data_IF_591329418038
#
_entry.id   IF_591329418038
#
_cell.length_a   1.000
_cell.length_b   1.000
_cell.length_c   1.000
_cell.angle_alpha   90.00
_cell.angle_beta   90.00
_cell.angle_gamma   90.00
#
_symmetry.space_group_name_H-M   'P 1'
#
loop_
_entity.id
_entity.type
_entity.pdbx_description
1 polymer ?
#
# COMPACT_ATOMS: atom_id res chain seq x y z
N UNK A 1 -15.20 14.15 -5.94
CA UNK A 1 -13.78 13.78 -5.73
C UNK A 1 -13.04 12.86 -5.94
N UNK A 2 -12.07 13.14 -7.23
CA UNK A 2 -11.04 12.05 -7.75
C UNK A 2 -10.43 11.62 -6.98
N UNK A 3 -10.35 10.50 -6.49
CA UNK A 3 -9.50 10.32 -5.53
C UNK A 3 -7.97 9.42 -6.27
N UNK A 4 -6.90 9.78 -5.17
CA UNK A 4 -5.15 9.41 -6.28
C UNK A 4 -5.29 7.83 -6.22
N UNK A 5 -4.41 7.33 -7.07
CA UNK A 5 -4.28 6.07 -7.20
C UNK A 5 -3.09 6.08 -5.70
N UNK A 6 -1.69 6.89 -5.78
CA UNK A 6 -1.25 6.80 -4.46
C UNK A 6 -1.17 8.13 -3.66
N UNK A 7 -1.56 7.87 -1.84
CA UNK A 7 -1.87 9.11 -1.82
C UNK A 7 -0.36 9.84 -1.23
N UNK A 8 0.52 9.22 -0.95
CA UNK A 8 1.56 9.67 -1.19
C UNK A 8 3.18 8.49 -1.23
N UNK A 9 4.12 8.99 -1.40
CA UNK A 9 5.01 8.35 -1.34
C UNK A 9 5.94 8.73 -0.58
N UNK A 10 7.29 7.99 -0.05
CA UNK A 10 8.17 8.31 0.98
C UNK A 10 9.10 9.35 0.48
N UNK A 11 9.61 10.33 1.12
CA UNK A 11 10.43 11.59 0.63
C UNK A 11 12.13 10.40 0.88
N UNK A 12 12.84 11.02 -0.12
CA UNK A 12 14.26 10.10 0.49
C UNK A 12 14.85 10.17 1.28
N UNK A 13 15.35 9.38 1.76
CA UNK A 13 16.01 8.19 3.34
C UNK A 13 15.29 8.53 4.13
N UNK A 14 13.69 9.00 4.13
CA UNK A 14 12.47 8.19 5.19
C UNK A 14 12.73 7.00 5.59
N UNK A 15 12.51 7.12 6.78
CA UNK A 15 12.28 5.78 7.25
C UNK A 15 10.96 5.08 6.67
N UNK A 16 10.94 3.54 6.62
CA UNK A 16 10.11 2.77 5.91
C UNK A 16 9.03 3.19 5.98
N UNK A 17 7.83 3.36 5.05
CA UNK A 17 6.71 3.64 4.71
C UNK A 17 5.96 2.25 5.06
N UNK A 18 4.77 2.04 5.97
CA UNK A 18 3.89 0.86 5.39
C UNK A 18 3.28 0.90 4.77
N UNK A 19 2.58 0.41 4.02
CA UNK A 19 1.65 0.34 2.33
C UNK A 19 0.73 -0.84 2.19
N UNK A 20 -0.49 -0.50 1.55
CA UNK A 20 -1.44 -1.14 1.30
C UNK A 20 -2.13 -1.11 0.13
N UNK A 21 -1.99 -2.07 -0.86
CA UNK A 21 -2.22 -2.16 -2.35
C UNK A 21 -3.89 -2.56 -2.26
N UNK A 22 -4.29 -1.98 -2.90
CA UNK A 22 -5.68 -2.18 -3.32
C UNK A 22 -6.14 -2.34 -4.76
N UNK A 23 -7.06 -3.45 -5.14
CA UNK A 23 -7.37 -2.88 -6.49
C UNK A 23 -8.94 -2.20 -6.56
N UNK A 24 -9.20 -1.31 -7.23
CA UNK A 24 -10.65 -0.88 -7.59
C UNK A 24 -11.41 -0.76 -8.42
N UNK A 25 -12.40 -2.07 -9.01
CA UNK A 25 -12.71 -1.64 -10.29
C UNK A 25 -11.58 -2.16 -11.47
N UNK A 26 -10.62 -2.74 -10.60
CA UNK A 26 -9.54 -2.99 -12.12
C UNK A 26 -8.68 -1.67 -11.95
N UNK A 27 -8.51 -1.52 -11.04
CA UNK A 27 -7.87 0.17 -11.13
C UNK A 27 -6.57 -0.07 -9.81
N UNK A 28 -5.48 -0.20 -10.29
CA UNK A 28 -4.44 -0.01 -8.97
C UNK A 28 -4.55 1.04 -7.99
N UNK A 29 -4.62 0.77 -7.12
CA UNK A 29 -4.59 1.83 -5.64
C UNK A 29 -3.17 1.89 -4.67
N UNK A 30 -2.88 2.71 -4.26
CA UNK A 30 -1.35 2.48 -3.02
C UNK A 30 -2.07 3.56 -1.90
N UNK A 31 -2.14 2.95 -1.09
CA UNK A 31 -2.01 4.19 0.76
C UNK A 31 -0.51 3.84 1.60
N UNK A 32 0.21 4.60 1.55
CA UNK A 32 1.00 4.44 2.64
C UNK A 32 1.09 5.33 3.83
N UNK A 33 1.59 5.19 4.73
CA UNK A 33 1.89 5.61 5.82
C UNK A 33 3.27 5.58 6.79
N UNK A 34 3.64 6.72 7.42
CA UNK A 34 5.18 6.96 7.98
C UNK A 34 5.09 6.15 9.56
N UNK A 35 4.90 6.89 10.82
CA UNK A 35 4.41 6.16 11.77
C UNK A 35 3.15 6.61 12.86
N UNK A 36 3.00 5.38 14.29
CA UNK A 36 2.64 4.37 13.75
C UNK A 36 0.99 3.94 13.25
N UNK A 37 0.50 4.22 12.24
CA UNK A 37 -0.65 3.56 11.35
C UNK A 37 -0.38 1.87 11.19
N UNK A 38 -1.12 1.05 11.87
CA UNK A 38 -0.86 -0.53 11.66
C UNK A 38 -1.64 -0.55 9.98
N UNK A 39 -1.46 -1.68 8.99
CA UNK A 39 -1.52 -1.57 7.89
C UNK A 39 -3.27 -1.48 7.99
N UNK A 40 -3.62 -2.36 9.04
CA UNK A 40 -5.57 -2.24 9.29
C UNK A 40 -5.81 -0.49 9.28
N UNK A 41 -5.22 0.27 9.97
CA UNK A 41 -5.44 1.48 9.75
C UNK A 41 -6.13 2.44 8.20
N UNK A 42 -4.60 1.79 7.59
CA UNK A 42 -4.64 2.07 5.81
C UNK A 42 -5.83 1.42 5.56
N UNK A 43 -6.09 0.79 5.35
CA UNK A 43 -7.38 -0.36 5.43
C UNK A 43 -8.96 0.76 5.41
N UNK A 44 -8.63 0.82 6.82
CA UNK A 44 -9.80 1.69 7.13
C UNK A 44 -10.02 3.02 6.62
N UNK A 45 -9.01 3.97 6.53
CA UNK A 45 -8.65 5.01 6.15
C UNK A 45 -9.35 5.40 4.74
N UNK A 46 -8.78 4.24 4.17
CA UNK A 46 -8.60 4.09 2.41
C UNK A 46 -10.35 3.49 1.98
N UNK A 47 -11.17 3.03 3.16
CA UNK A 47 -12.77 2.46 2.99
C UNK A 47 -13.25 3.83 3.74
N UNK A 48 -13.11 4.78 4.39
CA UNK A 48 -13.43 6.24 4.43
C UNK A 48 -13.70 7.09 3.17
N UNK A 49 -12.24 7.20 2.64
CA UNK A 49 -11.84 7.74 1.43
C UNK A 49 -12.87 7.14 0.54
N UNK A 50 -13.44 6.26 0.07
CA UNK A 50 -14.03 5.37 -1.38
C UNK A 50 -15.69 4.94 -0.87
N UNK A 51 -15.77 5.43 0.45
CA UNK A 51 -17.14 5.01 1.07
C UNK A 51 -17.34 3.90 1.05
N UNK A 52 -16.16 2.47 1.06
CA UNK A 52 -16.81 1.37 1.16
C UNK A 52 -16.88 0.64 2.55
N UNK A 53 -17.70 -0.29 2.42
CA UNK A 53 -18.18 -0.65 3.71
C UNK A 53 -16.68 -1.66 4.37
N UNK A 54 -17.08 -1.94 5.24
CA UNK A 54 -15.63 -2.83 6.23
C UNK A 54 -16.72 -4.19 6.89
N UNK A 55 -15.76 -4.83 7.26
CA UNK A 55 -15.81 -6.23 8.35
C UNK A 55 -14.61 -5.99 8.89
N UNK A 56 -14.93 -6.16 10.69
CA UNK A 56 -13.49 -6.26 11.40
C UNK A 56 -13.74 -8.14 11.82
N UNK A 57 -12.66 -8.76 11.59
CA UNK A 57 -12.41 -9.60 11.80
C UNK A 57 -11.06 -9.93 13.20
N UNK A 58 -11.03 -10.38 14.55
CA UNK A 58 -10.01 -10.16 15.46
C UNK A 58 -8.92 -9.12 15.02
N UNK A 59 -9.25 -7.96 15.12
CA UNK A 59 -8.56 -6.54 14.63
C UNK A 59 -7.90 -6.10 13.61
N UNK A 60 -8.34 -7.18 12.59
CA UNK A 60 -7.96 -6.69 11.33
C UNK A 60 -9.51 -6.57 10.55
N UNK A 61 -8.65 -5.28 9.33
CA UNK A 61 -10.39 -4.40 9.41
C UNK A 61 -10.17 -4.93 7.58
N UNK A 62 -11.32 -5.35 6.87
CA UNK A 62 -11.39 -6.03 5.26
C UNK A 62 -12.10 -5.00 4.60
N UNK A 63 -12.14 -4.47 2.96
CA UNK A 63 -13.40 -3.95 2.59
C UNK A 63 -14.31 -5.52 2.14
N UNK A 64 -15.22 -4.59 2.29
CA UNK A 64 -16.29 -5.54 2.00
C UNK A 64 -17.24 -4.91 0.99
N UNK A 65 -16.62 -4.60 0.06
CA UNK A 65 -17.24 -3.58 -1.46
C UNK A 65 -16.54 -4.67 -2.41
N UNK A 66 -17.58 -6.04 -3.31
CA UNK A 66 -17.33 -6.53 -4.34
C UNK A 66 -16.28 -5.72 -5.36
N UNK A 67 -16.31 -4.27 -5.42
CA UNK A 67 -15.73 -3.58 -6.61
C UNK A 67 -14.08 -3.18 -5.72
N UNK A 68 -13.64 -3.67 -4.29
CA UNK A 68 -12.38 -3.47 -3.53
C UNK A 68 -11.95 -4.54 -3.28
N UNK A 69 -10.53 -4.96 -3.40
CA UNK A 69 -9.86 -6.59 -3.08
C UNK A 69 -8.54 -5.65 -2.87
N UNK A 70 -8.38 -5.92 -1.94
CA UNK A 70 -7.09 -5.72 -1.20
C UNK A 70 -5.85 -7.02 -1.69
N UNK A 71 -4.77 -6.64 -2.08
CA UNK A 71 -4.19 -7.39 -2.92
C UNK A 71 -2.64 -7.23 -2.65
N UNK A 72 -1.92 -6.74 -1.88
CA UNK A 72 -1.07 -6.23 -1.22
C UNK A 72 -1.04 -5.52 0.29
N UNK A 73 0.08 -6.20 1.00
CA UNK A 73 0.45 -5.04 1.56
C UNK A 73 2.16 -5.59 2.53
N UNK A 74 2.65 -3.97 2.42
CA UNK A 74 4.52 -3.93 2.64
C UNK A 74 5.03 -2.89 3.41
N UNK A 75 6.11 -3.05 3.57
CA UNK A 75 6.91 -1.29 3.72
C UNK A 75 7.64 -1.00 2.29
N UNK A 76 7.84 0.52 2.35
CA UNK A 76 8.37 0.98 1.23
C UNK A 76 9.37 1.92 1.89
N UNK A 77 10.41 2.32 1.54
CA UNK A 77 11.11 3.49 1.41
C UNK A 77 12.02 3.79 0.43
N UNK A 78 12.45 5.29 0.22
CA UNK A 78 13.39 6.20 -0.90
C UNK A 78 14.52 6.00 -0.36
N UNK A 79 15.56 5.67 -1.60
CA UNK A 79 16.98 5.73 -1.82
C UNK A 79 17.41 6.40 -3.49
N UNK A 80 17.43 7.55 -3.67
CA UNK A 80 17.50 8.56 -4.48
C UNK A 80 16.38 8.32 -5.03
N UNK A 81 16.73 7.67 -6.37
CA UNK A 81 15.22 7.53 -7.65
C UNK A 81 14.60 6.27 -7.36
N UNK A 82 14.77 5.70 -6.79
CA UNK A 82 14.35 4.20 -6.48
C UNK A 82 13.66 3.86 -4.93
N UNK A 83 12.43 3.56 -4.88
CA UNK A 83 11.55 2.85 -4.41
C UNK A 83 11.74 1.45 -3.90
N UNK A 84 12.22 0.98 -2.97
CA UNK A 84 12.44 -0.29 -2.43
C UNK A 84 11.02 -0.65 -1.63
N UNK A 85 10.59 -1.59 -1.86
CA UNK A 85 8.91 -1.81 -1.82
C UNK A 85 9.36 -3.48 -1.26
N UNK A 86 9.02 -4.15 -0.08
CA UNK A 86 8.69 -5.53 0.45
C UNK A 86 8.01 -6.19 1.76
N UNK A 87 9.00 -7.12 2.54
CA UNK A 87 7.65 -7.35 3.15
C UNK A 87 6.71 -8.13 3.50
N UNK A 88 6.34 -7.93 4.53
CA UNK A 88 4.26 -8.83 4.82
C UNK A 88 3.91 -8.21 5.82
N UNK A 89 2.51 -7.71 5.64
CA UNK A 89 1.55 -7.66 6.70
C UNK A 89 1.22 -8.57 8.15
N UNK A 90 2.03 -8.70 8.99
CA UNK A 90 1.59 -9.32 10.04
C UNK A 90 -0.39 -9.64 10.29
N UNK A 91 -0.71 -8.51 10.32
CA UNK A 91 -2.02 -8.58 10.35
C UNK A 91 -2.53 -9.47 8.98
N UNK A 92 -2.34 -9.08 7.99
CA UNK A 92 -3.10 -9.59 6.72
C UNK A 92 -2.36 -11.01 6.43
N UNK A 93 -0.93 -11.08 6.55
CA UNK A 93 -0.09 -12.84 5.76
C UNK A 93 -0.04 -12.28 4.22
N UNK A 94 -0.43 -10.96 3.66
CA UNK A 94 0.03 -10.88 2.34
C UNK A 94 1.13 -10.45 1.85
N UNK A 95 1.74 -10.64 0.90
CA UNK A 95 3.06 -9.94 0.45
C UNK A 95 2.63 -9.11 -0.62
N UNK A 96 3.69 -7.97 -0.75
CA UNK A 96 3.30 -7.32 -1.90
C UNK A 96 3.14 -8.11 -3.40
N UNK A 97 2.01 -7.42 -4.14
CA UNK A 97 1.68 -8.24 -5.05
C UNK A 97 2.52 -7.53 -6.63
N UNK A 98 3.61 -7.87 -6.96
CA UNK A 98 4.58 -6.88 -8.31
C UNK A 98 3.62 -6.48 -9.39
N UNK A 99 2.69 -7.52 -10.39
CA UNK A 99 2.23 -6.59 -11.04
C UNK A 99 1.35 -5.63 -10.57
N UNK A 100 0.45 -5.82 -9.18
CA UNK A 100 0.16 -4.33 -9.24
C UNK A 100 1.33 -3.12 -8.74
N UNK A 101 2.26 -3.33 -8.30
CA UNK A 101 3.00 -2.59 -8.40
C UNK A 101 4.07 -2.45 -9.40
N UNK A 102 4.29 -2.97 -10.49
CA UNK A 102 4.38 -2.34 -11.06
C UNK A 102 3.51 -1.21 -12.43
N UNK A 103 2.20 -1.27 -12.18
CA UNK A 103 1.10 -0.62 -13.01
C UNK A 103 0.93 0.65 -12.24
N UNK A 104 1.31 0.32 -10.29
CA UNK A 104 1.55 1.85 -9.43
C UNK A 104 3.02 2.18 -10.03
N UNK A 105 4.41 1.95 -10.51
CA UNK A 105 5.57 2.07 -10.82
C UNK A 105 5.52 3.37 -12.29
N UNK A 106 4.57 2.51 -13.15
CA UNK A 106 3.92 3.60 -14.65
C UNK A 106 3.50 4.43 -14.35
N UNK A 107 2.82 5.02 -13.18
CA UNK A 107 2.71 6.73 -12.63
C UNK A 107 3.49 7.41 -12.46
N UNK A 108 5.24 6.98 -12.26
CA UNK A 108 5.93 7.75 -11.26
C UNK A 108 7.23 7.54 -12.94
N UNK A 109 7.52 7.55 -13.67
CA UNK A 109 8.11 6.99 -14.79
C UNK A 109 9.64 7.81 -14.45
N UNK A 110 10.37 8.95 -13.83
CA UNK A 110 11.36 9.21 -13.53
C UNK A 110 11.65 8.36 -12.40
N UNK A 111 11.27 7.56 -11.82
CA UNK A 111 11.49 6.94 -10.57
C UNK A 111 10.96 5.08 -11.10
N UNK A 112 12.42 4.34 -10.47
CA UNK A 112 12.18 3.23 -10.65
C UNK A 112 11.42 1.93 -9.11
N UNK A 113 10.87 1.52 -9.10
CA UNK A 113 10.46 0.51 -7.70
C UNK A 113 11.07 -0.81 -8.07
N UNK A 114 11.93 -1.43 -7.10
CA UNK A 114 12.80 -2.78 -6.60
C UNK A 114 11.98 -3.35 -5.51
N UNK A 115 11.96 -4.59 -5.84
CA UNK A 115 11.33 -5.73 -4.58
C UNK A 115 12.49 -5.58 -4.03
N UNK A 116 12.57 -5.77 -2.63
CA UNK A 116 13.64 -5.87 -1.49
C UNK A 116 13.24 -6.51 -0.30
N UNK A 117 13.14 -7.96 -0.04
CA UNK A 117 12.28 -8.73 0.75
C UNK A 117 13.43 -8.43 2.24
N UNK A 118 13.97 -7.59 2.47
CA UNK A 118 14.67 -7.37 4.01
C UNK A 118 13.81 -5.27 4.28
N UNK A 119 13.31 -5.04 3.27
CA UNK A 119 12.99 -3.68 3.64
C UNK A 119 12.28 -3.16 4.83
N UNK A 120 11.80 -4.13 5.63
CA UNK A 120 11.58 -3.76 6.77
C UNK A 120 12.69 -3.61 8.19
N UNK A 121 13.99 -4.36 7.62
CA UNK A 121 14.72 -4.14 8.44
C UNK A 121 15.95 -2.65 8.60
N UNK A 122 15.10 -1.40 7.61
CA UNK A 122 15.90 -0.39 7.18
C UNK A 122 15.45 0.78 7.92
#
# INVERSE_FOLDING_TARGET
MEIPAVNELPPDNARPYKFVQFEVNGNPYMRTAQQPSYHTDIVAEFCREIECKTYEDNRKIYPRDPAVTLVGAGFIYKGGNVYYYGGRSASYRITPDNTHMEKIAALFPENRFVFDEFVELR
#
